data_IF_156288490615
#
_entry.id   IF_156288490615
#
_cell.length_a   1.000
_cell.length_b   1.000
_cell.length_c   1.000
_cell.angle_alpha   90.00
_cell.angle_beta   90.00
_cell.angle_gamma   90.00
#
_symmetry.space_group_name_H-M   'P 1'
#
loop_
_entity.id
_entity.type
_entity.pdbx_description
1 polymer ?
#
# COMPACT_ATOMS: atom_id res chain seq x y z
N UNK A 1 33.69 -106.12 -31.66
CA UNK A 1 32.91 -104.85 -30.58
C UNK A 1 33.75 -103.52 -31.03
N UNK A 2 33.91 -103.02 -32.07
CA UNK A 2 34.67 -101.64 -32.62
C UNK A 2 33.47 -100.39 -32.69
N UNK A 3 33.76 -99.79 -31.81
CA UNK A 3 32.69 -98.24 -31.72
C UNK A 3 33.37 -97.11 -32.62
N UNK A 4 33.19 -97.18 -33.79
CA UNK A 4 33.30 -96.08 -34.46
C UNK A 4 32.96 -94.54 -34.09
N UNK A 5 33.57 -93.11 -33.21
CA UNK A 5 32.86 -92.39 -33.16
C UNK A 5 33.29 -91.48 -34.69
N UNK A 6 31.82 -90.80 -34.74
CA UNK A 6 31.96 -89.81 -36.16
C UNK A 6 32.05 -88.45 -35.43
N UNK A 7 33.24 -87.62 -36.01
CA UNK A 7 33.56 -86.56 -35.93
C UNK A 7 32.88 -85.70 -36.64
N UNK A 8 31.68 -85.07 -35.70
CA UNK A 8 31.21 -83.77 -36.74
C UNK A 8 32.42 -83.01 -36.67
N UNK A 9 32.19 -82.42 -38.43
CA UNK A 9 33.51 -81.13 -38.44
C UNK A 9 32.42 -80.10 -38.43
N UNK A 10 33.46 -79.05 -37.27
CA UNK A 10 32.40 -77.44 -37.25
C UNK A 10 32.78 -77.14 -39.11
N UNK A 11 32.12 -76.55 -39.61
CA UNK A 11 32.00 -75.60 -41.21
C UNK A 11 31.97 -74.84 -40.67
N UNK A 12 33.45 -74.19 -40.83
CA UNK A 12 33.53 -72.75 -41.05
C UNK A 12 32.37 -71.72 -41.88
N UNK A 13 32.47 -70.68 -41.15
CA UNK A 13 31.27 -69.99 -42.32
C UNK A 13 32.25 -69.06 -43.23
N UNK A 14 31.73 -69.20 -44.20
CA UNK A 14 32.01 -68.13 -45.80
C UNK A 14 32.56 -66.60 -45.69
N UNK A 15 33.20 -66.20 -45.68
CA UNK A 15 33.81 -64.87 -45.82
C UNK A 15 32.76 -63.67 -45.98
N UNK A 16 31.47 -63.87 -46.72
CA UNK A 16 29.96 -63.43 -46.88
C UNK A 16 29.57 -63.66 -45.71
N UNK A 17 28.93 -64.84 -45.12
CA UNK A 17 28.37 -64.45 -43.62
C UNK A 17 28.78 -64.13 -42.77
N UNK A 18 30.16 -63.97 -42.43
CA UNK A 18 31.22 -63.54 -41.32
C UNK A 18 30.61 -61.90 -41.66
N UNK A 19 30.89 -60.83 -42.91
CA UNK A 19 30.57 -59.87 -43.38
C UNK A 19 29.05 -59.12 -43.05
N UNK A 20 27.92 -60.55 -43.13
CA UNK A 20 26.84 -60.41 -42.83
C UNK A 20 26.43 -59.94 -41.27
N UNK A 21 26.71 -60.97 -40.54
CA UNK A 21 26.67 -60.68 -39.19
C UNK A 21 26.87 -59.61 -38.64
N UNK A 22 28.49 -59.21 -39.04
CA UNK A 22 28.80 -57.85 -38.41
C UNK A 22 27.96 -56.82 -38.88
N UNK A 23 27.36 -57.08 -40.40
CA UNK A 23 26.79 -55.55 -40.72
C UNK A 23 25.32 -55.73 -39.95
N UNK A 24 24.93 -56.84 -39.54
CA UNK A 24 23.75 -57.21 -38.56
C UNK A 24 23.84 -56.98 -37.16
N UNK A 25 25.43 -56.83 -36.58
CA UNK A 25 25.52 -56.50 -35.14
C UNK A 25 25.39 -54.86 -35.49
N UNK A 26 25.97 -54.15 -36.07
CA UNK A 26 26.45 -53.01 -36.52
C UNK A 26 24.92 -52.37 -36.29
N UNK A 27 24.36 -52.79 -37.52
CA UNK A 27 22.48 -52.21 -37.33
C UNK A 27 22.03 -52.12 -35.92
N UNK A 28 22.12 -53.30 -35.48
CA UNK A 28 21.67 -53.43 -34.19
C UNK A 28 22.03 -52.46 -32.89
N UNK A 29 23.77 -52.64 -32.84
CA UNK A 29 23.72 -51.60 -31.91
C UNK A 29 23.44 -50.15 -32.09
N UNK A 30 23.42 -49.58 -33.78
CA UNK A 30 23.10 -48.52 -33.82
C UNK A 30 21.59 -48.24 -33.35
N UNK A 31 20.66 -49.19 -34.03
CA UNK A 31 18.96 -48.85 -33.53
C UNK A 31 19.17 -49.07 -31.86
N UNK A 32 19.71 -49.95 -30.85
CA UNK A 32 19.82 -49.39 -29.81
C UNK A 32 20.30 -47.94 -29.46
N UNK A 33 21.68 -47.87 -29.13
CA UNK A 33 22.07 -46.52 -29.22
C UNK A 33 21.03 -45.17 -29.76
N UNK A 34 19.82 -44.87 -30.87
CA UNK A 34 19.24 -44.40 -30.82
C UNK A 34 17.87 -44.58 -30.13
N UNK A 35 17.81 -45.83 -30.23
CA UNK A 35 15.78 -46.05 -29.19
C UNK A 35 16.96 -45.39 -27.64
N UNK A 36 18.39 -45.70 -27.25
CA UNK A 36 18.09 -45.45 -25.97
C UNK A 36 18.28 -43.95 -25.27
N UNK A 37 18.92 -43.19 -26.59
CA UNK A 37 18.78 -41.53 -26.60
C UNK A 37 17.42 -41.10 -26.95
N UNK A 38 16.98 -41.77 -27.45
CA UNK A 38 15.16 -41.04 -27.13
C UNK A 38 14.86 -41.47 -25.85
N UNK A 39 14.82 -42.69 -25.73
CA UNK A 39 14.48 -42.65 -24.21
C UNK A 39 15.18 -41.58 -22.97
N UNK A 40 16.44 -41.30 -22.77
CA UNK A 40 16.95 -40.29 -22.34
C UNK A 40 16.35 -38.74 -22.51
N UNK A 41 15.83 -38.64 -23.79
CA UNK A 41 15.53 -37.48 -23.83
C UNK A 41 13.68 -37.67 -23.72
N UNK A 42 13.02 -38.52 -23.67
CA UNK A 42 11.52 -38.47 -23.37
C UNK A 42 11.61 -38.30 -21.61
N UNK A 43 12.37 -39.27 -21.01
CA UNK A 43 12.75 -39.03 -19.48
C UNK A 43 12.91 -38.08 -18.76
N UNK A 44 13.55 -36.75 -19.52
CA UNK A 44 14.09 -35.83 -19.02
C UNK A 44 12.70 -34.79 -19.37
N UNK A 45 12.21 -34.94 -20.21
CA UNK A 45 11.15 -34.23 -20.53
C UNK A 45 9.78 -34.73 -19.50
N UNK A 46 9.93 -35.77 -18.75
CA UNK A 46 8.74 -36.06 -17.75
C UNK A 46 9.12 -35.65 -16.00
N UNK A 47 10.22 -34.86 -15.65
CA UNK A 47 10.90 -34.27 -14.29
C UNK A 47 11.26 -32.94 -14.34
N UNK A 48 10.09 -32.18 -15.17
CA UNK A 48 9.95 -30.57 -14.73
C UNK A 48 8.70 -31.14 -13.32
N UNK A 49 9.20 -30.48 -11.81
CA UNK A 49 7.98 -30.50 -11.43
C UNK A 49 7.43 -29.27 -11.23
N UNK A 50 7.53 -28.90 -12.70
CA UNK A 50 6.92 -27.19 -12.59
C UNK A 50 5.53 -27.12 -12.29
N UNK A 51 4.77 -26.04 -11.57
CA UNK A 51 3.64 -25.84 -11.65
C UNK A 51 3.07 -25.30 -12.76
N UNK A 52 1.98 -25.68 -13.12
CA UNK A 52 1.64 -25.22 -14.83
C UNK A 52 -0.09 -24.89 -14.32
N UNK A 53 -0.39 -24.57 -12.99
CA UNK A 53 -1.48 -24.73 -12.46
C UNK A 53 -2.18 -23.04 -12.80
N UNK A 54 -2.94 -22.07 -13.55
CA UNK A 54 -3.39 -21.05 -13.60
C UNK A 54 -2.89 -19.93 -12.93
N UNK A 55 -2.89 -20.35 -11.82
CA UNK A 55 -2.51 -19.47 -10.11
C UNK A 55 -0.91 -19.51 -10.62
N UNK A 56 -0.07 -20.31 -10.60
CA UNK A 56 0.93 -20.37 -10.41
C UNK A 56 1.87 -19.75 -11.90
N UNK A 57 0.68 -19.92 -13.13
CA UNK A 57 1.36 -18.67 -14.28
C UNK A 57 0.85 -17.32 -13.92
N UNK A 58 -0.16 -17.13 -13.75
CA UNK A 58 -0.18 -16.18 -13.50
C UNK A 58 0.26 -15.38 -12.33
N UNK A 59 1.08 -16.13 -11.21
CA UNK A 59 1.68 -15.35 -10.47
C UNK A 59 3.15 -15.07 -10.67
N UNK A 60 3.43 -16.00 -10.91
CA UNK A 60 4.90 -16.00 -12.32
C UNK A 60 4.99 -14.90 -12.93
N UNK A 61 4.29 -14.62 -14.01
CA UNK A 61 3.99 -13.46 -14.99
C UNK A 61 4.21 -12.13 -13.89
N UNK A 62 3.51 -11.88 -12.96
CA UNK A 62 3.00 -10.47 -12.05
C UNK A 62 4.68 -10.53 -11.64
N UNK A 63 5.45 -11.54 -10.78
CA UNK A 63 6.77 -11.49 -10.45
C UNK A 63 7.93 -11.13 -11.51
N UNK A 64 7.19 -11.96 -13.03
CA UNK A 64 8.45 -11.28 -14.29
C UNK A 64 7.79 -10.01 -14.37
N UNK A 65 6.80 -9.56 -14.55
CA UNK A 65 6.47 -8.05 -14.81
C UNK A 65 7.63 -6.98 -14.09
N UNK A 66 7.82 -7.16 -12.43
CA UNK A 66 8.18 -6.43 -11.56
C UNK A 66 9.90 -6.74 -11.34
N UNK A 67 10.32 -7.97 -11.59
CA UNK A 67 11.68 -8.01 -11.73
C UNK A 67 12.88 -7.28 -12.98
N UNK A 68 13.87 -6.51 -12.67
CA UNK A 68 14.83 -6.24 -13.11
C UNK A 68 15.86 -7.40 -13.32
N UNK A 69 16.11 -8.04 -14.10
CA UNK A 69 17.23 -9.04 -14.66
C UNK A 69 18.42 -8.81 -15.27
N UNK A 70 18.81 -7.53 -15.19
CA UNK A 70 19.89 -6.55 -15.60
C UNK A 70 20.73 -5.96 -13.74
N UNK A 71 20.09 -6.05 -12.68
CA UNK A 71 20.76 -5.96 -11.14
C UNK A 71 20.69 -7.28 -10.83
N UNK A 72 22.22 -7.55 -10.28
CA UNK A 72 22.51 -8.57 -9.50
C UNK A 72 21.85 -8.75 -8.05
N UNK A 73 21.04 -9.53 -7.96
CA UNK A 73 20.00 -9.63 -6.43
C UNK A 73 21.12 -9.18 -5.07
N UNK A 74 22.48 -9.71 -5.18
CA UNK A 74 23.61 -10.10 -4.33
C UNK A 74 23.81 -7.95 -4.60
N UNK A 75 23.58 -7.67 -5.05
CA UNK A 75 24.04 -6.03 -4.96
C UNK A 75 23.33 -5.49 -4.89
N UNK A 76 21.99 -5.15 -5.18
CA UNK A 76 21.14 -4.34 -5.20
C UNK A 76 19.49 -4.95 -5.00
N UNK A 77 19.29 -6.03 -4.41
CA UNK A 77 17.93 -6.68 -4.48
C UNK A 77 16.71 -5.62 -4.87
N UNK A 78 16.70 -4.88 -3.64
CA UNK A 78 15.67 -3.92 -4.34
C UNK A 78 15.41 -3.43 -5.67
N UNK A 79 16.50 -3.18 -6.77
CA UNK A 79 15.94 -3.21 -7.59
C UNK A 79 16.22 -4.11 -8.78
N UNK A 80 16.65 -4.97 -8.10
CA UNK A 80 16.84 -6.52 -8.92
C UNK A 80 14.84 -7.08 -8.78
N UNK A 81 14.31 -6.68 -7.85
CA UNK A 81 13.05 -7.48 -7.46
C UNK A 81 11.74 -6.36 -7.69
N UNK A 82 12.35 -4.83 -7.94
CA UNK A 82 11.20 -3.81 -8.67
C UNK A 82 11.77 -3.00 -9.59
N UNK A 83 12.62 -2.79 -10.46
CA UNK A 83 13.49 -2.22 -11.07
C UNK A 83 12.60 -2.19 -12.38
N UNK A 84 11.95 -3.06 -12.55
CA UNK A 84 10.83 -2.58 -13.94
C UNK A 84 9.45 -1.87 -13.04
N UNK A 85 9.09 -2.52 -12.04
CA UNK A 85 7.83 -2.28 -11.74
C UNK A 85 8.07 -0.31 -11.66
N UNK A 86 9.20 0.01 -10.99
CA UNK A 86 9.56 1.35 -10.50
C UNK A 86 9.79 1.98 -11.70
N UNK A 87 9.86 1.30 -13.34
CA UNK A 87 10.23 2.36 -14.60
C UNK A 87 8.90 2.25 -15.52
N UNK A 88 8.18 1.32 -14.86
CA UNK A 88 6.70 1.74 -15.36
C UNK A 88 5.38 2.29 -14.79
N UNK A 89 5.77 1.99 -13.13
CA UNK A 89 4.70 3.07 -12.66
C UNK A 89 4.90 4.32 -13.07
N UNK A 90 3.75 5.29 -13.42
CA UNK A 90 3.87 6.52 -13.81
C UNK A 90 2.92 6.78 -12.52
N UNK A 91 3.37 7.79 -11.62
CA UNK A 91 2.96 8.52 -10.53
C UNK A 91 1.99 9.59 -11.26
N UNK A 92 0.56 9.03 -11.22
CA UNK A 92 -0.45 9.81 -11.70
C UNK A 92 -0.54 11.22 -10.23
N UNK A 93 -0.85 11.97 -10.84
CA UNK A 93 -0.65 13.19 -10.41
C UNK A 93 -1.59 13.22 -8.82
N UNK A 94 -2.48 12.74 -8.77
CA UNK A 94 -3.07 12.63 -7.43
C UNK A 94 -2.20 11.46 -6.65
N UNK A 95 -1.64 11.16 -6.99
CA UNK A 95 -1.33 9.75 -5.81
C UNK A 95 0.04 9.95 -5.19
N UNK A 96 0.14 10.55 -4.13
CA UNK A 96 1.53 10.42 -3.06
C UNK A 96 2.84 9.40 -3.46
N UNK A 97 2.08 7.87 -2.83
CA UNK A 97 3.11 6.39 -3.19
C UNK A 97 2.06 5.60 -4.27
N UNK A 98 3.14 5.25 -4.94
CA UNK A 98 2.61 4.00 -5.94
C UNK A 98 3.69 2.77 -5.31
N UNK A 99 3.16 1.80 -4.78
CA UNK A 99 3.37 0.63 -3.81
C UNK A 99 2.40 -0.67 -4.16
N UNK A 100 2.63 -1.46 -4.25
CA UNK A 100 1.35 -2.40 -3.70
C UNK A 100 0.18 -2.86 -2.60
N UNK A 101 0.42 -1.89 -1.61
CA UNK A 101 -0.31 -1.33 -0.97
C UNK A 101 -1.81 -0.56 -1.42
N UNK A 102 -1.21 0.29 -2.12
CA UNK A 102 -1.71 1.71 -3.07
C UNK A 102 -2.54 1.31 -3.74
N UNK A 103 -2.28 0.41 -4.57
CA UNK A 103 -2.81 -0.34 -5.84
C UNK A 103 -3.95 -1.37 -5.11
N UNK A 104 -3.39 -2.27 -4.12
CA UNK A 104 -4.54 -3.20 -3.34
C UNK A 104 -5.70 -2.35 -2.45
N UNK A 105 -5.10 -0.96 -1.42
CA UNK A 105 -6.16 -0.01 -1.60
C UNK A 105 -7.36 0.45 -2.20
N UNK A 106 -6.75 1.01 -3.59
CA UNK A 106 -7.13 1.13 -4.62
C UNK A 106 -8.46 0.17 -4.92
N UNK A 107 -7.93 -1.15 -5.02
CA UNK A 107 -8.97 -1.81 -5.77
C UNK A 107 -9.82 -2.44 -4.43
N UNK A 108 -9.78 -2.34 -3.21
CA UNK A 108 -10.66 -2.46 -2.28
C UNK A 108 -11.64 -1.33 -2.21
N UNK A 109 -11.00 -0.23 -2.40
CA UNK A 109 -12.43 1.07 -2.60
C UNK A 109 -13.28 1.33 -4.02
N UNK A 110 -12.45 0.51 -4.74
CA UNK A 110 -13.44 0.07 -6.12
C UNK A 110 -14.67 -0.92 -5.51
N UNK A 111 -14.04 -1.90 -4.98
CA UNK A 111 -14.94 -3.24 -4.36
C UNK A 111 -16.43 -2.56 -3.82
N UNK A 112 -15.23 -1.22 -2.57
CA UNK A 112 -16.19 -0.89 -1.55
C UNK A 112 -17.24 0.04 -2.12
N UNK A 113 -17.11 0.83 -3.15
CA UNK A 113 -17.89 1.83 -3.36
C UNK A 113 -19.34 0.97 -4.84
N UNK A 114 -18.42 -0.42 -5.14
CA UNK A 114 -19.54 -0.88 -6.27
C UNK A 114 -20.59 -1.81 -4.93
N UNK A 115 -20.20 -1.85 -3.52
CA UNK A 115 -21.14 -2.52 -2.75
C UNK A 115 -21.88 -1.35 -1.97
N UNK A 116 -21.46 -0.22 -1.73
CA UNK A 116 -22.28 0.83 -0.88
C UNK A 116 -23.32 1.01 -1.99
N UNK A 117 -23.01 1.38 -3.60
CA UNK A 117 -23.72 2.22 -4.41
C UNK A 117 -25.03 1.47 -4.98
N UNK A 118 -24.94 -0.05 -4.77
CA UNK A 118 -25.97 -0.97 -4.75
C UNK A 118 -26.98 -0.94 -4.30
N UNK A 119 -28.20 -1.23 -4.76
CA UNK A 119 -29.42 -1.22 -4.18
C UNK A 119 -29.44 -2.48 -2.82
N UNK A 120 -29.99 -1.64 -1.72
CA UNK A 120 -30.19 -2.91 -0.61
C UNK A 120 -31.22 -3.51 -0.71
N UNK A 121 -31.03 -5.04 0.14
CA UNK A 121 -32.43 -5.41 -0.28
C UNK A 121 -33.34 -4.98 0.81
N UNK A 122 -34.71 -5.11 0.78
CA UNK A 122 -36.16 -4.86 1.78
C UNK A 122 -35.47 -5.20 3.09
N UNK A 123 -34.74 -6.38 3.23
CA UNK A 123 -34.50 -6.83 4.59
C UNK A 123 -33.28 -6.20 5.39
N UNK A 124 -32.60 -5.48 4.17
CA UNK A 124 -30.85 -5.15 4.71
C UNK A 124 -30.94 -4.70 6.08
N UNK A 125 -30.10 -5.31 7.16
CA UNK A 125 -29.95 -4.42 8.61
C UNK A 125 -29.46 -2.96 8.41
N UNK A 126 -30.03 -2.21 9.58
CA UNK A 126 -30.37 -1.11 9.37
C UNK A 126 -28.82 0.02 8.94
N UNK A 127 -27.47 -0.48 10.08
CA UNK A 127 -26.38 -0.28 9.29
C UNK A 127 -26.08 0.32 8.10
N UNK A 128 -26.37 -0.74 7.17
CA UNK A 128 -26.39 -0.78 5.18
C UNK A 128 -27.07 0.28 5.08
N UNK A 129 -28.54 0.94 5.56
CA UNK A 129 -29.18 1.50 5.02
C UNK A 129 -28.72 3.15 5.40
N UNK A 130 -27.95 3.16 7.24
CA UNK A 130 -27.12 4.17 6.98
C UNK A 130 -25.68 4.74 6.43
N UNK A 131 -24.83 3.34 6.05
CA UNK A 131 -23.66 3.85 5.86
C UNK A 131 -24.32 4.13 4.16
N UNK A 132 -24.86 3.54 3.32
CA UNK A 132 -25.44 4.43 2.26
C UNK A 132 -25.80 5.54 2.23
N UNK A 133 -27.02 6.10 3.42
CA UNK A 133 -27.38 7.53 3.73
C UNK A 133 -26.10 8.39 3.70
N UNK A 134 -25.15 8.09 4.32
CA UNK A 134 -24.18 8.86 4.91
C UNK A 134 -22.94 8.81 3.19
N UNK A 135 -22.98 8.06 2.79
CA UNK A 135 -22.64 7.98 1.69
C UNK A 135 -22.57 8.98 0.43
N UNK A 136 -24.14 8.84 0.19
CA UNK A 136 -25.70 9.66 -0.91
C UNK A 136 -25.22 10.86 0.15
N UNK A 137 -24.95 11.88 1.01
CA UNK A 137 -24.58 12.95 1.60
C UNK A 137 -23.43 13.20 0.84
N UNK A 138 -22.40 12.56 0.99
CA UNK A 138 -21.10 12.73 0.90
C UNK A 138 -20.97 12.93 -0.84
N UNK A 139 -21.59 12.33 -1.74
CA UNK A 139 -21.56 12.57 -3.19
C UNK A 139 -22.66 13.40 -3.58
N UNK A 140 -23.20 14.09 -2.75
CA UNK A 140 -24.07 14.60 -3.77
C UNK A 140 -23.52 16.44 -3.50
N UNK A 141 -22.55 16.70 -4.51
CA UNK A 141 -21.88 17.98 -4.41
C UNK A 141 -23.07 18.78 -4.93
N UNK A 142 -23.81 18.83 -5.99
CA UNK A 142 -24.78 19.94 -5.71
C UNK A 142 -25.36 20.62 -4.28
N UNK A 143 -25.76 19.53 -3.87
CA UNK A 143 -26.30 19.90 -2.39
C UNK A 143 -25.14 20.71 -1.87
N UNK A 144 -23.70 20.10 -1.91
CA UNK A 144 -22.53 20.52 -0.92
C UNK A 144 -22.37 22.60 -1.63
N UNK A 145 -22.39 22.67 -2.73
CA UNK A 145 -22.12 23.06 -3.61
C UNK A 145 -23.11 24.45 -3.03
N UNK A 146 -24.20 24.44 -3.19
CA UNK A 146 -25.38 24.93 -2.50
C UNK A 146 -26.06 25.42 -1.24
N UNK A 147 -24.95 24.78 -0.18
CA UNK A 147 -25.15 24.98 0.76
C UNK A 147 -23.53 26.59 1.27
N UNK A 148 -23.22 25.83 0.57
CA UNK A 148 -21.20 26.33 0.69
C UNK A 148 -20.67 26.54 1.73
N UNK A 149 -19.93 27.56 2.02
CA UNK A 149 -19.35 27.99 3.20
C UNK A 149 -20.03 27.58 4.68
N UNK A 150 -21.67 28.10 4.33
CA UNK A 150 -22.32 28.73 5.56
C UNK A 150 -22.24 26.88 7.19
N UNK A 151 -22.21 26.13 6.58
CA UNK A 151 -22.20 25.01 7.79
C UNK A 151 -20.92 25.49 8.63
N UNK A 152 -19.95 25.51 7.45
CA UNK A 152 -18.54 25.57 8.70
C UNK A 152 -18.69 27.00 8.90
N UNK A 153 -18.90 27.59 8.64
CA UNK A 153 -18.99 28.99 9.58
C UNK A 153 -20.14 28.96 10.75
N UNK A 154 -21.04 28.18 10.94
CA UNK A 154 -22.04 27.63 12.26
C UNK A 154 -21.38 26.56 12.74
N UNK A 155 -20.42 25.81 12.32
CA UNK A 155 -19.24 24.97 13.33
C UNK A 155 -18.41 25.83 14.00
N UNK A 156 -17.95 26.36 13.38
CA UNK A 156 -16.41 27.50 13.80
C UNK A 156 -17.47 28.54 15.03
N UNK A 157 -18.53 29.06 14.65
CA UNK A 157 -19.39 29.59 15.74
C UNK A 157 -19.94 29.14 17.04
N UNK A 158 -20.32 27.58 16.94
CA UNK A 158 -20.68 27.08 17.33
C UNK A 158 -19.37 26.70 18.80
N UNK A 159 -18.44 26.48 17.97
CA UNK A 159 -17.17 26.17 18.95
C UNK A 159 -16.25 27.11 20.06
N UNK A 160 -16.88 28.80 19.43
CA UNK A 160 -16.42 29.55 20.07
C UNK A 160 -15.35 30.69 18.81
N UNK A 161 -16.18 30.74 17.80
CA UNK A 161 -15.64 31.57 17.01
C UNK A 161 -14.03 31.68 16.33
N UNK A 162 -13.27 31.94 15.38
CA UNK A 162 -12.13 32.23 14.96
C UNK A 162 -11.72 33.65 15.15
N UNK A 163 -10.61 34.23 15.76
CA UNK A 163 -10.29 35.19 15.77
C UNK A 163 -9.99 36.02 14.54
N UNK A 164 -9.60 35.40 13.56
CA UNK A 164 -8.73 35.63 12.39
C UNK A 164 -10.19 35.76 11.48
N UNK A 165 -11.60 35.31 11.61
CA UNK A 165 -12.83 35.86 10.80
C UNK A 165 -13.42 36.87 11.50
N UNK A 166 -13.28 36.87 13.17
CA UNK A 166 -14.39 37.89 13.50
C UNK A 166 -13.90 39.12 13.56
N UNK A 167 -12.42 39.06 13.39
CA UNK A 167 -11.82 40.30 13.74
C UNK A 167 -11.58 41.02 14.87
N UNK A 168 -11.63 42.22 14.84
CA UNK A 168 -11.81 43.26 16.51
C UNK A 168 -13.00 42.33 16.98
N UNK A 169 -13.99 42.00 16.81
CA UNK A 169 -15.34 41.18 17.62
C UNK A 169 -15.07 40.18 18.56
N UNK A 170 -13.86 39.88 18.32
CA UNK A 170 -13.13 38.52 18.90
C UNK A 170 -12.92 39.11 20.58
N UNK A 171 -13.44 38.59 21.35
CA UNK A 171 -13.24 39.08 22.98
C UNK A 171 -11.87 37.66 23.47
N UNK A 172 -10.87 38.41 24.02
CA UNK A 172 -10.05 37.43 23.92
C UNK A 172 -10.50 37.57 26.02
N UNK A 173 -10.51 38.12 26.74
CA UNK A 173 -11.18 37.96 27.74
C UNK A 173 -12.12 36.78 28.47
N UNK A 174 -12.84 36.55 27.11
CA UNK A 174 -13.50 35.46 27.26
C UNK A 174 -13.17 33.92 26.62
N UNK A 175 -12.20 33.91 26.64
CA UNK A 175 -11.56 32.45 25.45
C UNK A 175 -10.99 31.98 26.70
N UNK A 176 -11.88 30.74 26.82
CA UNK A 176 -10.91 29.45 27.13
C UNK A 176 -11.21 28.24 26.82
N UNK A 177 -9.51 28.13 26.60
CA UNK A 177 -9.02 26.75 25.48
C UNK A 177 -9.77 25.66 26.06
N UNK A 178 -10.02 25.22 27.55
CA UNK A 178 -10.52 23.99 27.80
C UNK A 178 -12.03 24.20 26.87
N UNK A 179 -12.28 24.81 27.21
CA UNK A 179 -13.84 25.04 26.51
C UNK A 179 -13.67 24.69 24.70
N UNK A 180 -12.90 25.45 24.31
CA UNK A 180 -12.79 25.11 22.90
C UNK A 180 -12.70 23.57 22.79
N UNK A 181 -11.45 22.96 23.10
CA UNK A 181 -11.30 21.56 23.49
C UNK A 181 -12.69 20.76 24.02
N UNK A 182 -13.29 21.51 24.55
CA UNK A 182 -14.62 20.68 24.55
C UNK A 182 -15.42 20.44 23.76
N UNK A 183 -15.86 21.34 22.95
CA UNK A 183 -16.79 21.89 22.65
C UNK A 183 -16.31 21.55 20.71
N UNK A 184 -14.89 21.31 20.32
CA UNK A 184 -14.37 20.60 19.51
C UNK A 184 -14.96 19.35 19.44
N UNK A 185 -14.44 18.73 20.53
CA UNK A 185 -14.38 17.37 21.03
C UNK A 185 -16.07 16.98 20.62
N UNK A 186 -17.29 17.35 20.99
CA UNK A 186 -18.46 17.49 21.12
C UNK A 186 -18.96 17.19 19.57
N UNK A 187 -18.30 18.38 18.77
CA UNK A 187 -18.82 18.56 17.32
C UNK A 187 -18.04 17.47 16.52
N UNK A 188 -17.02 16.49 16.83
CA UNK A 188 -16.48 15.46 16.10
C UNK A 188 -15.34 15.95 15.23
N UNK A 189 -14.63 16.89 16.22
CA UNK A 189 -13.22 17.48 15.18
C UNK A 189 -12.73 17.52 16.13
N UNK A 190 -11.38 17.65 15.84
CA UNK A 190 -9.44 17.36 15.89
C UNK A 190 -9.75 17.96 17.14
N UNK A 191 -9.28 18.33 18.63
CA UNK A 191 -9.25 19.28 19.57
C UNK A 191 -8.04 18.36 20.19
N UNK A 192 -7.13 17.50 19.50
CA UNK A 192 -5.76 16.97 20.34
C UNK A 192 -5.03 18.59 19.50
N UNK A 193 -4.67 19.45 19.62
CA UNK A 193 -3.95 20.65 19.33
C UNK A 193 -2.78 21.01 20.55
N UNK A 194 -2.41 20.46 21.40
CA UNK A 194 -1.21 21.08 22.30
C UNK A 194 -1.12 19.91 23.25
N UNK A 195 -2.20 19.18 23.83
CA UNK A 195 -2.37 18.10 24.88
C UNK A 195 -3.43 16.71 24.26
N UNK A 196 -2.55 15.55 23.95
CA UNK A 196 -3.73 14.54 23.63
C UNK A 196 -3.95 13.90 24.54
N UNK A 197 -5.64 14.14 24.86
CA UNK A 197 -6.47 13.00 25.81
C UNK A 197 -6.80 12.11 25.67
N UNK A 198 -6.38 10.94 25.47
CA UNK A 198 -6.96 9.69 25.10
C UNK A 198 -7.16 8.76 25.71
N UNK A 199 -7.99 8.21 26.11
CA UNK A 199 -8.33 6.66 27.09
C UNK A 199 -7.62 5.47 26.15
N UNK A 200 -7.09 4.63 27.05
CA UNK A 200 -6.46 3.95 26.48
C UNK A 200 -6.01 2.55 27.28
N UNK A 201 -6.09 1.58 26.81
CA UNK A 201 -5.84 0.21 27.87
C UNK A 201 -4.51 0.30 28.78
N UNK A 202 -4.80 -0.63 29.89
CA UNK A 202 -3.35 0.14 30.31
C UNK A 202 -2.51 -1.48 30.69
N UNK A 203 -1.30 -1.38 30.16
CA UNK A 203 -0.27 -2.32 29.71
C UNK A 203 -0.07 -2.63 30.22
N UNK A 204 0.19 -2.38 31.74
CA UNK A 204 0.32 -3.53 32.93
C UNK A 204 -0.82 -4.14 33.37
N UNK A 205 -1.99 -3.77 32.80
CA UNK A 205 -3.24 -5.07 33.28
C UNK A 205 -4.44 -4.55 32.37
N UNK A 206 -4.64 -5.40 30.97
CA UNK A 206 -5.70 -5.06 29.93
C UNK A 206 -6.95 -4.99 30.56
N UNK A 207 -7.26 -5.37 31.35
CA UNK A 207 -8.81 -5.37 32.11
C UNK A 207 -8.81 -3.98 32.46
N UNK A 208 -8.02 -2.96 32.31
CA UNK A 208 -8.25 -1.72 32.72
C UNK A 208 -8.21 -0.50 31.85
N UNK A 209 -8.91 0.56 31.53
CA UNK A 209 -8.38 1.59 30.97
C UNK A 209 -8.20 2.61 31.87
N UNK A 210 -7.21 3.50 30.99
CA UNK A 210 -6.73 4.52 31.52
C UNK A 210 -6.53 5.78 30.79
N UNK A 211 -6.41 7.08 31.66
CA UNK A 211 -6.69 8.27 30.67
C UNK A 211 -4.80 8.72 30.91
N UNK A 212 -4.50 8.67 29.02
CA UNK A 212 -3.20 9.34 29.16
C UNK A 212 -3.04 10.31 28.58
N UNK A 213 -2.43 11.15 29.36
CA UNK A 213 -1.96 12.04 28.72
C UNK A 213 -0.84 12.50 27.86
N UNK A 214 -0.50 12.82 26.49
CA UNK A 214 0.28 12.86 26.40
C UNK A 214 0.87 14.48 25.50
N UNK A 215 2.20 14.99 25.25
CA UNK A 215 2.11 16.08 24.24
C UNK A 215 1.75 15.58 22.74
N UNK A 216 1.03 16.42 22.22
CA UNK A 216 0.63 16.60 21.10
C UNK A 216 1.91 17.13 20.19
N UNK A 217 2.43 16.71 18.39
CA UNK A 217 3.24 16.97 17.73
C UNK A 217 2.21 17.67 17.12
N UNK A 218 2.48 19.30 16.73
CA UNK A 218 1.44 19.69 15.60
C UNK A 218 2.24 19.27 14.24
N UNK A 219 1.35 18.59 13.26
CA UNK A 219 1.94 18.17 12.01
C UNK A 219 2.24 19.78 11.26
N UNK A 220 2.98 20.37 11.70
CA UNK A 220 3.45 21.86 10.74
C UNK A 220 4.68 21.64 10.24
N UNK A 221 4.62 22.09 9.19
CA UNK A 221 6.13 22.61 8.48
C UNK A 221 7.02 22.90 9.04
N UNK A 222 8.35 22.58 9.48
CA UNK A 222 9.19 23.35 10.20
C UNK A 222 10.33 24.10 9.16
N UNK A 223 10.14 23.52 8.07
CA UNK A 223 11.31 24.07 6.81
C UNK A 223 10.68 25.29 6.57
N UNK A 224 10.96 26.46 6.38
CA UNK A 224 10.87 27.97 5.64
C UNK A 224 9.92 27.76 4.16
N UNK A 225 10.24 26.97 3.29
CA UNK A 225 10.03 27.10 2.03
C UNK A 225 8.31 26.42 1.58
N UNK A 226 8.37 25.01 2.98
CA UNK A 226 7.12 24.73 3.22
C UNK A 226 6.00 25.38 4.03
N UNK A 227 6.70 26.33 5.13
CA UNK A 227 5.81 27.27 5.79
C UNK A 227 5.23 28.43 4.73
N UNK A 228 6.21 28.31 3.92
CA UNK A 228 5.64 29.49 2.47
C UNK A 228 4.19 29.30 1.58
N UNK A 229 4.21 28.00 1.28
CA UNK A 229 3.32 27.27 0.69
C UNK A 229 1.99 27.31 1.66
N UNK A 230 2.66 27.16 2.53
CA UNK A 230 1.45 26.46 3.69
C UNK A 230 0.13 27.79 4.10
N UNK A 231 1.26 29.54 4.06
CA UNK A 231 0.98 30.38 4.30
C UNK A 231 0.21 30.80 2.89
N UNK A 232 0.60 30.51 1.95
CA UNK A 232 -0.28 30.91 0.75
C UNK A 232 -1.61 29.96 0.85
N UNK A 233 -1.61 28.70 0.81
CA UNK A 233 -3.00 27.95 0.91
C UNK A 233 -4.02 27.99 2.02
N UNK A 234 -3.33 28.23 2.62
CA UNK A 234 -4.43 29.44 4.18
C UNK A 234 -4.76 30.85 3.75
N UNK A 235 -4.15 31.60 3.37
CA UNK A 235 -4.69 32.26 2.92
C UNK A 235 -5.97 32.38 1.53
N UNK A 236 -5.68 31.18 0.75
CA UNK A 236 -6.66 31.38 0.03
C UNK A 236 -8.08 30.66 0.71
N UNK A 237 -7.66 29.51 1.78
CA UNK A 237 -8.69 29.37 2.34
C UNK A 237 -9.43 30.56 3.06
N UNK A 238 -8.79 31.45 3.91
CA UNK A 238 -8.97 31.86 4.17
C UNK A 238 -9.62 33.22 3.69
N UNK A 239 -9.67 33.63 2.50
CA UNK A 239 -10.20 34.30 1.39
C UNK A 239 -11.45 33.99 1.14
N UNK A 240 -12.10 32.84 1.00
CA UNK A 240 -13.26 31.82 0.81
C UNK A 240 -14.16 32.53 2.07
N UNK A 241 -13.34 32.57 3.03
CA UNK A 241 -14.75 33.24 4.10
C UNK A 241 -14.65 34.64 4.01
N UNK A 242 -14.51 35.30 3.32
CA UNK A 242 -14.60 36.81 3.25
C UNK A 242 -13.85 37.46 3.86
N UNK A 243 -12.40 37.00 4.16
CA UNK A 243 -11.31 37.78 5.11
C UNK A 243 -10.08 37.60 4.11
N UNK A 244 -10.07 39.51 3.29
CA UNK A 244 -8.80 39.58 2.97
C UNK A 244 -8.32 41.02 2.95
N UNK A 245 -7.33 40.89 3.89
CA UNK A 245 -6.81 41.84 4.53
C UNK A 245 -5.32 41.05 4.68
N UNK A 246 -4.32 42.18 4.66
CA UNK A 246 -2.95 42.01 5.22
C UNK A 246 -2.60 41.82 6.19
N UNK A 247 -3.04 42.17 7.26
CA UNK A 247 -3.27 41.77 8.40
C UNK A 247 -3.57 40.00 8.75
N UNK A 248 -4.48 39.83 8.04
CA UNK A 248 -4.48 38.01 7.96
C UNK A 248 -3.24 37.14 7.75
N UNK A 249 -2.42 37.58 7.09
CA UNK A 249 -1.33 37.24 6.60
C UNK A 249 -0.14 36.96 7.76
N UNK A 250 -0.42 37.95 8.34
CA UNK A 250 0.61 38.61 9.30
C UNK A 250 -0.06 37.42 10.61
N UNK A 251 -1.24 37.71 10.75
CA UNK A 251 -1.83 36.25 11.64
C UNK A 251 -1.59 35.40 11.79
N UNK A 252 -1.74 34.62 10.50
CA UNK A 252 -1.92 33.64 9.85
C UNK A 252 0.26 32.98 10.22
N UNK A 253 1.08 34.06 9.73
CA UNK A 253 2.10 33.85 9.92
C UNK A 253 2.58 33.42 11.38
N UNK A 254 1.62 34.42 12.49
CA UNK A 254 2.12 33.86 13.63
C UNK A 254 1.79 32.74 14.28
N UNK A 255 0.58 32.21 13.69
CA UNK A 255 0.31 30.77 14.16
C UNK A 255 0.94 29.79 13.65
N UNK A 256 1.44 30.43 12.51
CA UNK A 256 2.73 28.86 12.02
C UNK A 256 4.40 29.27 13.11
N UNK A 257 4.32 30.35 12.84
CA UNK A 257 5.61 30.60 14.01
C UNK A 257 5.26 30.05 15.22
N UNK A 258 4.34 30.09 15.60
CA UNK A 258 4.17 29.14 17.24
C UNK A 258 3.62 27.91 17.16
N UNK A 259 3.29 27.08 15.96
CA UNK A 259 3.32 25.88 15.79
C UNK A 259 4.57 25.05 15.33
N UNK A 260 5.49 26.08 14.95
CA UNK A 260 7.10 25.96 14.90
C UNK A 260 7.90 25.41 15.86
N UNK A 261 7.33 26.51 16.81
CA UNK A 261 8.06 26.38 18.02
C UNK A 261 7.57 25.28 18.93
N UNK A 262 6.23 25.02 18.75
CA UNK A 262 6.16 24.15 19.72
C UNK A 262 6.51 22.81 19.24
N UNK A 263 7.00 22.20 17.18
CA UNK A 263 7.67 21.53 17.42
C UNK A 263 9.02 21.04 18.09
N UNK A 264 9.97 22.20 18.52
CA UNK A 264 11.05 21.92 18.54
C UNK A 264 10.87 22.07 20.23
N UNK A 265 9.96 21.90 20.92
CA UNK A 265 10.11 21.28 22.12
C UNK A 265 10.46 20.21 22.27
N UNK A 266 11.61 20.16 23.49
CA UNK A 266 12.10 18.30 23.43
C UNK A 266 11.56 17.95 23.95
N UNK A 267 10.96 16.29 23.04
CA UNK A 267 10.51 15.03 23.67
C UNK A 267 10.95 14.74 24.72
N UNK A 268 9.84 13.43 25.51
CA UNK A 268 11.22 13.24 26.64
C UNK A 268 12.10 11.83 26.15
N UNK A 269 11.65 11.19 24.67
CA UNK A 269 12.61 10.64 24.30
C UNK A 269 13.68 10.86 24.09
N UNK A 270 14.33 12.24 23.84
CA UNK A 270 15.68 12.45 23.94
C UNK A 270 16.51 12.37 25.28
N UNK A 271 15.60 12.07 26.45
CA UNK A 271 16.32 11.75 27.76
C UNK A 271 16.68 10.58 28.10
N UNK A 272 16.32 9.20 27.86
CA UNK A 272 16.29 7.86 27.65
C UNK A 272 17.51 7.33 27.02
N UNK A 273 18.99 7.11 27.91
CA UNK A 273 20.29 6.81 27.21
C UNK A 273 20.04 5.30 27.05
N UNK A 274 19.90 5.16 25.61
CA UNK A 274 19.85 3.07 25.43
C UNK A 274 21.09 2.97 26.16
N UNK A 275 20.71 2.36 27.32
CA UNK A 275 21.54 0.95 28.36
C UNK A 275 21.35 -0.53 27.46
#
# INVERSE_FOLDING_TARGET
MLNGSERNAKKWPSTLEKRLTYISWTLLTVAVSLAMGILIVLRDKNSSNECLSPSCVHSAAMILQTIDATQSPCDNFYKFSCGNYLRESYLQNDKVCLDNHALLHQRIQEQLKIIIESPLSLGAPKPYHQLQKLYNLCMNTTAIEREGIKTAIDIINSVGSCPLLIGSRWNATNFHWSNLVYNLKRVGLNHDHFITLKVSVDERNSSYHILTIEPTQPNFATNSTLQSSVLKHLSKIIRNFGVNTTKSLVELKEVLDFAARLTNLPSYDEQIPLL
#
